data_IF_605923595935
#
_entry.id   IF_605923595935
#
_cell.length_a   1.000
_cell.length_b   1.000
_cell.length_c   1.000
_cell.angle_alpha   90.00
_cell.angle_beta   90.00
_cell.angle_gamma   90.00
#
_symmetry.space_group_name_H-M   'P 1'
#
loop_
_entity.id
_entity.type
_entity.pdbx_description
1 polymer ?
#
# COMPACT_ATOMS: atom_id res chain seq x y z
N UNK A 1 -6.14 13.77 -24.94
CA UNK A 1 -5.21 12.48 -24.06
C UNK A 1 -5.87 12.64 -23.05
N UNK A 2 -5.78 11.42 -22.46
CA UNK A 2 -5.60 11.12 -21.18
C UNK A 2 -4.93 11.33 -20.11
N UNK A 3 -4.56 11.79 -18.98
CA UNK A 3 -3.94 12.37 -18.04
C UNK A 3 -4.46 11.16 -17.15
N UNK A 4 -3.34 9.83 -17.15
CA UNK A 4 -3.56 9.08 -16.29
C UNK A 4 -3.01 9.92 -14.83
N UNK A 5 -3.63 9.11 -13.29
CA UNK A 5 -2.84 9.73 -12.49
C UNK A 5 -1.57 8.60 -12.45
N UNK A 6 -0.70 9.77 -11.68
CA UNK A 6 0.54 8.77 -11.23
C UNK A 6 0.90 9.79 -9.86
N UNK A 7 1.21 8.28 -9.07
CA UNK A 7 1.13 8.34 -7.62
C UNK A 7 2.60 8.16 -7.66
N UNK A 8 3.13 8.13 -6.11
CA UNK A 8 4.61 7.51 -5.71
C UNK A 8 4.55 7.62 -4.37
N UNK A 9 4.64 6.00 -3.95
CA UNK A 9 4.76 5.62 -2.62
C UNK A 9 5.69 5.58 -1.90
N UNK A 10 6.84 6.37 -0.77
CA UNK A 10 7.51 6.72 -0.12
C UNK A 10 7.51 5.42 0.64
N UNK A 11 8.38 4.46 0.81
CA UNK A 11 8.57 3.12 1.68
C UNK A 11 9.97 3.82 2.44
N UNK A 12 9.71 3.61 3.89
CA UNK A 12 10.47 3.95 5.51
C UNK A 12 10.39 3.32 6.22
N UNK A 13 11.98 2.37 6.67
CA UNK A 13 11.83 1.61 7.53
C UNK A 13 12.94 1.97 8.89
N UNK A 14 12.16 2.25 10.17
CA UNK A 14 12.99 2.38 11.09
C UNK A 14 14.59 2.48 10.97
N UNK A 15 14.55 3.95 10.63
CA UNK A 15 16.23 4.41 10.37
C UNK A 15 17.15 4.20 8.75
N UNK A 16 16.54 3.57 7.63
CA UNK A 16 17.27 3.51 6.70
C UNK A 16 16.58 3.39 5.47
N UNK A 17 17.17 3.90 4.40
CA UNK A 17 16.67 4.06 3.11
C UNK A 17 15.28 4.85 2.70
N UNK A 18 14.82 5.65 2.13
CA UNK A 18 13.57 6.01 1.81
C UNK A 18 13.39 5.27 0.08
N UNK A 19 13.03 4.30 -0.18
CA UNK A 19 12.71 3.67 -1.51
C UNK A 19 11.49 4.97 -1.99
N UNK A 20 11.29 5.35 -3.25
CA UNK A 20 10.36 5.72 -4.50
C UNK A 20 9.79 4.73 -4.88
N UNK A 21 8.50 4.24 -5.11
CA UNK A 21 8.20 3.17 -6.00
C UNK A 21 6.65 4.18 -6.72
N UNK A 22 6.50 3.65 -7.84
CA UNK A 22 5.71 4.11 -8.52
C UNK A 22 4.56 3.22 -8.78
N UNK A 23 3.66 4.31 -8.60
CA UNK A 23 2.22 3.46 -8.13
C UNK A 23 1.93 2.71 -9.48
N UNK A 24 1.21 1.53 -9.66
CA UNK A 24 0.75 0.72 -10.42
C UNK A 24 -1.25 1.16 -10.25
N UNK A 25 -2.11 0.98 -11.21
CA UNK A 25 -3.17 1.03 -11.04
C UNK A 25 -3.66 0.03 -10.32
N UNK A 26 -3.95 -1.23 -10.01
CA UNK A 26 -3.39 -1.80 -8.82
C UNK A 26 -1.55 -2.18 -8.20
N UNK A 27 -1.56 -1.98 -6.89
CA UNK A 27 0.04 -2.50 -6.03
C UNK A 27 -0.64 -3.12 -5.26
N UNK A 28 0.09 -4.38 -5.14
CA UNK A 28 -0.13 -5.69 -4.09
C UNK A 28 1.00 -5.15 -2.94
N UNK A 29 0.81 -4.90 -1.60
CA UNK A 29 2.19 -5.10 -0.85
C UNK A 29 2.08 -6.56 0.34
N UNK A 30 3.00 -7.26 0.53
CA UNK A 30 3.19 -7.86 1.43
C UNK A 30 4.51 -8.67 0.87
N UNK A 31 4.60 -9.66 2.12
CA UNK A 31 5.80 -10.60 2.23
C UNK A 31 6.44 -11.24 1.14
N UNK A 32 5.49 -12.30 0.10
CA UNK A 32 5.25 -12.46 -0.81
C UNK A 32 6.46 -12.20 -2.07
N UNK A 33 7.24 -13.14 -2.56
CA UNK A 33 7.70 -12.69 -4.16
C UNK A 33 6.88 -12.56 -5.07
N UNK A 34 5.26 -12.41 -5.37
CA UNK A 34 4.41 -12.58 -6.46
C UNK A 34 4.08 -10.88 -6.10
N UNK A 35 4.43 -9.98 -4.53
CA UNK A 35 3.50 -8.55 -4.77
C UNK A 35 4.62 -7.71 -5.19
N UNK A 36 3.49 -6.71 -5.60
CA UNK A 36 4.68 -5.97 -6.78
C UNK A 36 5.30 -4.53 -5.73
N UNK A 37 5.34 -4.71 -4.42
CA UNK A 37 6.03 -4.00 -3.87
C UNK A 37 6.45 -5.58 -2.31
N UNK A 38 7.55 -5.99 -2.48
CA UNK A 38 7.63 -7.06 -1.38
C UNK A 38 8.55 -6.44 -0.16
N UNK A 39 7.53 -6.62 0.63
CA UNK A 39 8.49 -6.42 2.57
C UNK A 39 8.85 -7.51 3.11
N UNK A 40 10.52 -8.10 2.82
CA UNK A 40 10.67 -8.79 3.23
C UNK A 40 10.58 -9.44 5.09
N UNK A 41 9.72 -9.33 5.89
CA UNK A 41 8.90 -9.52 7.20
C UNK A 41 8.31 -10.81 7.57
N UNK A 42 8.55 -11.26 8.77
CA UNK A 42 7.65 -12.19 9.23
C UNK A 42 6.27 -11.75 9.44
N UNK A 43 6.03 -10.30 10.16
CA UNK A 43 5.32 -8.96 10.41
C UNK A 43 4.17 -8.89 9.51
N UNK A 44 4.79 -9.10 7.84
CA UNK A 44 3.55 -9.11 7.07
C UNK A 44 2.91 -10.11 6.69
N UNK A 45 2.05 -10.08 6.28
CA UNK A 45 1.17 -11.08 5.28
C UNK A 45 1.86 -11.51 3.98
N UNK A 46 1.67 -12.49 3.15
CA UNK A 46 2.08 -12.87 2.17
C UNK A 46 1.08 -12.19 1.22
N UNK A 47 0.24 -11.80 1.14
CA UNK A 47 -0.88 -10.09 0.75
C UNK A 47 -1.52 -9.81 1.96
N UNK A 48 -1.06 -8.42 1.82
CA UNK A 48 -1.11 -7.91 3.48
C UNK A 48 -2.19 -6.55 2.92
N UNK A 49 -1.75 -5.73 1.82
CA UNK A 49 -2.52 -5.01 1.44
C UNK A 49 -2.30 -4.38 0.02
N UNK A 50 -3.56 -3.65 -0.29
CA UNK A 50 -3.36 -3.05 -1.57
C UNK A 50 -3.90 -1.22 -1.76
N UNK A 51 -2.74 -1.19 -2.62
CA UNK A 51 -3.08 0.36 -2.79
C UNK A 51 -3.75 0.62 -4.30
N UNK A 52 -5.26 0.88 -4.81
CA UNK A 52 -5.53 1.50 -5.60
C UNK A 52 -5.83 2.65 -6.33
N UNK A 53 -5.06 2.94 -7.22
CA UNK A 53 -5.41 4.38 -7.85
C UNK A 53 -6.73 4.65 -8.85
N UNK A 54 -6.99 5.63 -8.54
CA UNK A 54 -8.35 5.93 -8.68
C UNK A 54 -8.49 7.14 -9.58
N UNK A 55 -9.48 7.49 -10.11
CA UNK A 55 -9.64 8.66 -10.73
C UNK A 55 -9.72 9.95 -10.15
N UNK A 56 -10.09 9.25 -8.48
CA UNK A 56 -10.53 10.45 -7.52
C UNK A 56 -8.94 10.22 -6.39
N UNK A 57 -8.60 9.63 -6.66
CA UNK A 57 -7.23 9.51 -5.55
C UNK A 57 -6.71 7.81 -5.22
N UNK A 58 -5.62 7.97 -4.49
CA UNK A 58 -4.89 6.34 -3.84
C UNK A 58 -6.23 5.71 -2.71
N UNK A 59 -6.37 4.96 -2.94
CA UNK A 59 -7.17 3.62 -1.81
C UNK A 59 -6.54 2.80 -1.25
N UNK A 60 -6.23 2.91 0.24
CA UNK A 60 -5.45 1.64 0.71
C UNK A 60 -6.85 0.65 1.52
N UNK A 61 -6.41 -0.76 0.98
CA UNK A 61 -7.30 -1.85 1.64
C UNK A 61 -6.65 -2.96 2.31
N UNK A 62 -6.90 -3.48 3.40
CA UNK A 62 -6.31 -4.68 4.08
C UNK A 62 -7.35 -5.86 3.65
N UNK A 63 -5.91 -6.69 3.18
CA UNK A 63 -6.08 -7.75 2.61
C UNK A 63 -6.96 -9.01 3.62
N UNK A 64 -7.39 -8.37 4.85
CA UNK A 64 -7.20 -9.56 5.92
C UNK A 64 -5.82 -9.87 6.62
N UNK A 65 -5.41 -9.26 6.43
CA UNK A 65 -3.78 -9.21 7.32
C UNK A 65 -3.44 -9.68 8.60
N UNK A 66 -2.51 -10.51 8.72
CA UNK A 66 -2.61 -10.82 10.53
C UNK A 66 -2.35 -9.82 11.27
N UNK A 67 -1.18 -8.52 10.95
CA UNK A 67 -1.32 -7.57 12.13
C UNK A 67 -2.05 -6.44 11.91
N UNK A 68 -2.83 -6.66 10.58
CA UNK A 68 -3.34 -5.04 10.25
C UNK A 68 -2.54 -4.11 9.14
N UNK A 69 -3.47 -3.01 8.45
CA UNK A 69 -3.04 -2.32 8.27
C UNK A 69 -3.42 -0.60 9.12
N UNK A 70 -2.38 0.22 8.81
CA UNK A 70 -2.36 1.19 9.67
C UNK A 70 -2.84 2.64 8.32
N UNK A 71 -3.49 3.30 8.68
CA UNK A 71 -3.38 4.50 8.22
C UNK A 71 -3.36 5.78 8.81
N UNK A 72 -2.67 6.80 9.08
CA UNK A 72 -2.66 7.86 10.13
C UNK A 72 -2.70 7.43 11.62
N UNK A 73 -1.98 6.21 11.95
CA UNK A 73 -1.98 5.74 12.91
C UNK A 73 -3.10 5.07 13.38
N UNK A 74 -4.33 5.01 12.49
CA UNK A 74 -5.47 4.19 13.00
C UNK A 74 -5.57 3.07 12.45
N UNK A 75 -6.11 1.59 12.91
CA UNK A 75 -6.21 0.60 12.04
C UNK A 75 -7.72 0.28 11.21
N UNK A 76 -7.13 -0.26 9.56
CA UNK A 76 -7.93 -0.18 9.12
C UNK A 76 -8.76 -1.62 9.25
N UNK A 77 -10.62 -0.98 9.10
CA UNK A 77 -11.35 -2.11 8.72
C UNK A 77 -10.76 -3.47 7.37
N UNK A 78 -10.63 -4.67 7.73
CA UNK A 78 -10.18 -5.52 6.87
C UNK A 78 -11.62 -5.33 5.28
N UNK A 79 -10.86 -5.68 4.64
CA UNK A 79 -11.80 -5.68 3.18
C UNK A 79 -12.25 -4.59 2.66
N UNK A 80 -11.98 -3.13 3.34
CA UNK A 80 -12.61 -2.25 3.10
C UNK A 80 -11.88 -1.08 2.60
N UNK A 81 -11.68 -0.55 1.08
CA UNK A 81 -10.82 0.56 0.76
C UNK A 81 -11.36 1.79 1.50
N UNK A 82 -9.65 2.50 1.71
CA UNK A 82 -10.37 3.58 2.64
C UNK A 82 -9.27 4.71 1.58
N UNK A 83 -9.51 5.88 1.43
CA UNK A 83 -8.72 6.94 0.40
C UNK A 83 -7.83 7.39 1.63
N UNK A 84 -6.66 7.31 0.73
CA UNK A 84 -5.29 7.89 1.35
C UNK A 84 -5.30 9.10 1.35
N UNK A 85 -5.25 10.53 2.34
CA UNK A 85 -5.12 11.70 2.45
C UNK A 85 -3.50 11.57 2.05
N UNK A 86 -3.35 12.40 0.56
CA UNK A 86 -2.16 12.95 0.40
C UNK A 86 -0.98 13.85 1.18
N UNK A 87 -0.61 13.58 2.21
CA UNK A 87 0.25 14.32 3.22
C UNK A 87 1.83 14.87 2.76
#
# INVERSE_FOLDING_TARGET
>A
MARFMQAWLRVSHQRANIQQVRLLPLTIVGRSPECHLKIASAQVSRRHCQLSLRTDGVYVEDLASANGTFLDGARLPSRTPTYVRNG
#
